data_IF_690706611618
#
_entry.id   IF_690706611618
#
_cell.length_a   1.000
_cell.length_b   1.000
_cell.length_c   1.000
_cell.angle_alpha   90.00
_cell.angle_beta   90.00
_cell.angle_gamma   90.00
#
_symmetry.space_group_name_H-M   'P 1'
#
loop_
_entity.id
_entity.type
_entity.pdbx_description
1 polymer ?
#
# COMPACT_ATOMS: atom_id res chain seq x y z
N UNK A 1 41.69 3.74 -29.36
CA UNK A 1 40.97 2.74 -29.21
C UNK A 1 39.99 2.91 -27.90
N UNK A 2 38.49 2.65 -27.68
CA UNK A 2 37.79 2.83 -27.23
C UNK A 2 37.48 1.52 -26.81
N UNK A 3 37.97 1.17 -25.30
CA UNK A 3 37.05 0.00 -24.91
C UNK A 3 35.62 0.35 -25.04
N UNK A 4 35.24 -1.23 -25.64
CA UNK A 4 33.92 -1.52 -25.85
C UNK A 4 33.36 -1.67 -24.05
N UNK A 5 31.90 -0.71 -24.22
CA UNK A 5 31.53 -1.07 -22.76
C UNK A 5 29.75 -1.20 -23.27
N UNK A 6 29.77 -1.97 -22.17
CA UNK A 6 27.97 -2.17 -21.73
C UNK A 6 27.24 -1.76 -20.36
N UNK A 7 26.68 -0.91 -20.91
CA UNK A 7 25.79 -0.30 -19.93
C UNK A 7 24.21 -1.26 -19.92
N UNK A 8 23.76 -1.88 -18.34
CA UNK A 8 22.74 -2.38 -17.58
C UNK A 8 21.96 -1.27 -17.91
N UNK A 9 20.98 -0.75 -18.39
CA UNK A 9 20.24 0.29 -17.33
C UNK A 9 18.82 -0.28 -17.29
N UNK A 10 18.98 0.13 -15.39
CA UNK A 10 17.68 0.05 -14.81
C UNK A 10 17.10 1.36 -14.48
N UNK A 11 15.69 0.99 -14.50
CA UNK A 11 14.75 2.09 -14.13
C UNK A 11 13.26 1.15 -12.65
N UNK A 12 13.11 2.47 -12.62
CA UNK A 12 11.57 2.27 -11.43
C UNK A 12 10.80 2.32 -12.49
N UNK A 13 9.83 1.49 -12.12
CA UNK A 13 8.27 1.49 -13.32
C UNK A 13 7.35 2.45 -12.36
N UNK A 14 7.51 2.96 -11.30
CA UNK A 14 7.07 3.84 -10.33
C UNK A 14 7.38 5.24 -10.40
N UNK A 15 8.57 5.64 -11.52
CA UNK A 15 9.68 6.83 -12.11
C UNK A 15 8.54 7.05 -13.41
N UNK A 16 8.68 8.36 -13.99
CA UNK A 16 7.76 8.79 -14.93
C UNK A 16 9.03 8.21 -16.37
N UNK A 17 9.19 7.19 -17.06
CA UNK A 17 9.76 7.11 -18.29
C UNK A 17 10.73 8.88 -18.78
N UNK A 18 12.16 8.31 -18.84
CA UNK A 18 12.82 10.16 -19.22
C UNK A 18 13.24 10.89 -18.19
N UNK A 19 12.53 10.50 -16.90
CA UNK A 19 12.95 11.36 -15.22
C UNK A 19 14.71 10.14 -14.84
N UNK A 20 15.46 10.25 -15.40
CA UNK A 20 16.75 9.71 -15.30
C UNK A 20 17.63 10.37 -14.52
N UNK A 21 18.72 9.59 -13.65
CA UNK A 21 19.67 10.15 -13.18
C UNK A 21 20.55 10.97 -14.31
N UNK A 22 21.50 12.19 -14.17
CA UNK A 22 22.33 13.15 -14.97
C UNK A 22 23.38 11.79 -15.12
N UNK A 23 23.52 10.77 -14.53
CA UNK A 23 24.84 9.90 -15.30
C UNK A 23 24.43 9.14 -15.74
N UNK A 24 22.83 8.40 -15.72
CA UNK A 24 22.25 7.53 -17.03
C UNK A 24 22.20 8.22 -18.49
N UNK A 25 21.60 9.43 -18.24
CA UNK A 25 21.55 10.57 -19.62
C UNK A 25 22.60 10.22 -20.15
N UNK A 26 23.65 10.28 -19.56
CA UNK A 26 25.21 10.53 -20.44
C UNK A 26 25.95 9.47 -20.79
N UNK A 27 25.55 8.03 -19.93
CA UNK A 27 25.58 6.65 -20.65
C UNK A 27 24.70 6.50 -22.00
N UNK A 28 23.21 6.68 -21.70
CA UNK A 28 22.40 6.27 -23.04
C UNK A 28 23.06 7.83 -24.19
N UNK A 29 23.03 8.72 -24.05
CA UNK A 29 23.38 9.69 -24.58
C UNK A 29 24.96 9.68 -25.53
N UNK A 30 26.02 9.17 -24.94
CA UNK A 30 27.53 8.57 -25.56
C UNK A 30 27.55 7.30 -26.05
N UNK A 31 26.33 6.62 -25.70
CA UNK A 31 26.16 4.94 -26.43
C UNK A 31 26.47 5.21 -27.93
N UNK A 32 27.23 4.74 -28.56
CA UNK A 32 27.04 4.13 -29.95
C UNK A 32 25.70 3.50 -30.66
N UNK A 33 25.32 2.55 -29.89
CA UNK A 33 24.04 1.59 -29.73
C UNK A 33 22.96 1.65 -28.67
N UNK A 34 21.85 1.85 -28.92
CA UNK A 34 20.85 1.85 -27.68
C UNK A 34 19.79 0.69 -27.94
N UNK A 35 19.64 -0.51 -27.54
CA UNK A 35 18.90 -1.54 -27.72
C UNK A 35 17.80 -1.94 -26.48
N UNK A 36 16.67 -2.28 -26.91
CA UNK A 36 15.71 -2.16 -26.14
C UNK A 36 14.93 -3.89 -26.45
N UNK A 37 14.08 -4.53 -25.97
CA UNK A 37 13.13 -5.56 -26.21
C UNK A 37 12.53 -5.02 -27.32
N UNK A 38 11.67 -4.11 -26.80
CA UNK A 38 10.84 -3.55 -27.97
C UNK A 38 10.57 -2.06 -28.55
N UNK A 39 10.13 -1.25 -28.77
CA UNK A 39 10.13 0.15 -28.68
C UNK A 39 8.95 0.18 -28.13
N UNK A 40 7.89 -0.18 -28.22
CA UNK A 40 7.21 0.04 -27.02
C UNK A 40 7.09 -0.29 -25.66
N UNK A 41 8.44 -0.60 -25.10
CA UNK A 41 8.71 -0.30 -23.68
C UNK A 41 8.85 1.66 -23.20
N UNK A 42 8.38 1.75 -22.16
CA UNK A 42 8.16 3.28 -22.06
C UNK A 42 9.16 3.64 -21.90
N UNK A 43 10.56 3.14 -21.47
CA UNK A 43 12.09 3.88 -21.59
C UNK A 43 12.49 3.53 -23.00
N UNK A 44 12.02 3.01 -24.19
CA UNK A 44 12.73 2.93 -25.28
C UNK A 44 11.91 4.30 -25.72
N UNK A 45 10.68 4.52 -26.00
CA UNK A 45 9.63 5.62 -26.31
C UNK A 45 10.81 7.06 -25.77
N UNK A 46 10.58 7.04 -24.47
CA UNK A 46 11.27 7.99 -23.70
C UNK A 46 12.58 8.57 -24.49
N UNK A 47 13.63 7.54 -24.77
CA UNK A 47 14.64 7.95 -25.42
C UNK A 47 14.73 8.17 -26.99
N UNK A 48 13.73 7.89 -27.80
CA UNK A 48 13.45 7.92 -28.93
C UNK A 48 13.01 9.61 -28.88
N UNK A 49 11.92 9.88 -28.46
CA UNK A 49 11.57 11.33 -28.05
C UNK A 49 12.34 12.27 -27.40
N UNK A 50 13.48 11.53 -27.03
CA UNK A 50 14.57 12.88 -26.65
C UNK A 50 15.72 12.46 -27.72
N UNK A 51 15.44 12.46 -28.84
CA UNK A 51 16.07 12.33 -30.48
C UNK A 51 17.30 11.45 -30.46
N UNK A 52 17.21 10.26 -29.56
CA UNK A 52 18.32 8.95 -29.58
C UNK A 52 17.37 8.00 -30.48
N UNK A 53 17.78 7.46 -31.33
CA UNK A 53 17.10 6.27 -31.90
C UNK A 53 17.44 4.96 -31.00
N UNK A 54 17.13 4.54 -31.24
CA UNK A 54 16.85 3.17 -30.27
C UNK A 54 15.88 1.63 -31.39
N UNK A 55 17.16 0.79 -31.06
CA UNK A 55 17.02 -0.66 -32.24
C UNK A 55 16.14 -2.02 -30.96
N UNK A 56 15.25 -2.73 -31.71
CA UNK A 56 14.70 -3.20 -31.57
C UNK A 56 15.00 -4.54 -31.36
N UNK A 57 15.58 -5.31 -30.46
CA UNK A 57 15.91 -6.72 -30.69
C UNK A 57 14.59 -8.04 -30.51
N UNK A 58 14.03 -7.61 -29.85
CA UNK A 58 13.10 -8.72 -29.64
C UNK A 58 13.40 -9.10 -28.39
N UNK A 59 12.24 -10.71 -28.66
CA UNK A 59 12.09 -11.13 -27.02
C UNK A 59 12.96 -12.64 -27.28
N UNK A 60 13.97 -12.07 -26.49
CA UNK A 60 15.68 -13.06 -26.61
C UNK A 60 15.46 -13.82 -25.46
N UNK A 61 15.93 -15.41 -25.44
CA UNK A 61 16.21 -15.85 -24.17
C UNK A 61 17.56 -15.11 -23.64
N UNK A 62 17.66 -14.95 -22.46
CA UNK A 62 18.56 -14.12 -21.61
C UNK A 62 20.08 -14.98 -21.77
N UNK A 63 20.44 -15.86 -22.24
CA UNK A 63 21.74 -16.26 -22.67
C UNK A 63 22.06 -16.30 -24.07
N UNK A 64 21.01 -15.41 -24.80
CA UNK A 64 21.29 -15.35 -26.05
C UNK A 64 21.36 -13.82 -26.21
N UNK A 65 20.80 -12.92 -25.93
CA UNK A 65 20.55 -11.56 -25.54
C UNK A 65 21.54 -11.23 -24.99
N UNK A 66 22.31 -11.85 -23.93
CA UNK A 66 23.64 -12.09 -23.33
C UNK A 66 25.07 -11.93 -24.13
N UNK A 67 24.88 -12.85 -25.21
CA UNK A 67 25.95 -13.27 -25.65
C UNK A 67 26.21 -11.92 -27.12
N UNK A 68 25.01 -11.79 -27.39
CA UNK A 68 24.73 -10.74 -28.21
C UNK A 68 25.28 -9.55 -27.94
N UNK A 69 24.95 -8.94 -26.23
CA UNK A 69 25.06 -7.67 -26.24
C UNK A 69 26.88 -7.77 -25.64
N UNK A 70 27.13 -8.93 -25.37
CA UNK A 70 28.75 -8.65 -25.16
C UNK A 70 29.40 -8.62 -26.30
N UNK A 71 28.74 -9.30 -27.30
CA UNK A 71 29.75 -9.73 -28.80
C UNK A 71 29.58 -7.76 -29.08
N UNK A 72 28.65 -7.73 -29.14
CA UNK A 72 28.35 -5.56 -29.48
C UNK A 72 29.45 -5.14 -28.36
N UNK A 73 28.97 -5.25 -27.27
CA UNK A 73 30.03 -4.29 -26.50
C UNK A 73 31.33 -4.29 -26.68
N UNK A 74 31.78 -5.97 -27.46
CA UNK A 74 33.34 -5.76 -27.17
C UNK A 74 34.02 -4.65 -28.46
N UNK A 75 32.65 -4.28 -29.57
CA UNK A 75 33.40 -3.45 -30.22
C UNK A 75 32.62 -2.38 -30.31
N UNK A 76 32.28 -1.81 -29.52
CA UNK A 76 31.33 -0.13 -29.48
C UNK A 76 30.70 -0.08 -28.49
N UNK A 77 30.46 1.02 -27.57
CA UNK A 77 29.68 1.51 -26.37
C UNK A 77 28.41 0.80 -26.61
N UNK A 78 27.78 0.48 -26.22
CA UNK A 78 26.03 -0.69 -26.19
C UNK A 78 25.32 -0.03 -24.28
N UNK A 79 24.19 0.63 -24.56
CA UNK A 79 23.57 0.37 -23.93
C UNK A 79 22.29 -0.82 -24.22
N UNK A 80 22.06 -1.69 -22.93
CA UNK A 80 20.88 -1.87 -22.95
C UNK A 80 19.79 -1.30 -22.11
N UNK A 81 18.69 -0.46 -22.86
CA UNK A 81 17.33 -0.30 -22.11
C UNK A 81 16.80 -1.30 -21.50
N UNK A 82 16.70 -1.10 -19.87
CA UNK A 82 15.67 -2.10 -18.80
C UNK A 82 14.47 -2.13 -19.60
N UNK A 83 13.48 -3.38 -19.53
CA UNK A 83 12.54 -3.60 -19.89
C UNK A 83 11.87 -3.65 -18.32
N UNK A 84 10.09 -3.30 -18.78
CA UNK A 84 9.50 -3.29 -17.27
C UNK A 84 9.61 -3.87 -16.33
N UNK A 85 9.50 -5.11 -16.73
CA UNK A 85 9.83 -6.56 -16.21
C UNK A 85 11.18 -6.85 -15.39
N UNK A 86 12.22 -5.91 -15.59
CA UNK A 86 13.60 -5.55 -14.99
C UNK A 86 14.35 -6.88 -15.81
N UNK A 87 13.98 -7.15 -16.65
CA UNK A 87 14.53 -8.66 -17.42
C UNK A 87 15.23 -9.35 -16.88
N UNK A 88 14.41 -10.61 -16.16
CA UNK A 88 14.81 -11.46 -15.11
C UNK A 88 15.68 -12.60 -15.75
N UNK A 89 16.92 -12.59 -15.56
CA UNK A 89 18.23 -13.56 -15.66
C UNK A 89 19.50 -13.11 -16.19
N UNK A 90 18.88 -11.58 -17.38
CA UNK A 90 20.03 -11.45 -17.60
C UNK A 90 21.14 -10.77 -17.57
N UNK A 91 21.49 -10.18 -16.17
CA UNK A 91 22.77 -9.66 -15.66
C UNK A 91 22.84 -11.08 -15.36
N UNK A 92 22.73 -12.21 -14.82
CA UNK A 92 23.32 -13.35 -14.76
C UNK A 92 24.28 -13.77 -15.71
N UNK A 93 23.12 -13.72 -16.97
CA UNK A 93 23.68 -14.60 -18.44
C UNK A 93 24.98 -13.55 -18.50
N UNK A 94 24.87 -11.87 -18.49
CA UNK A 94 25.68 -11.21 -18.58
C UNK A 94 27.06 -11.85 -17.67
N UNK A 95 26.96 -11.66 -16.51
CA UNK A 95 27.76 -11.94 -15.90
C UNK A 95 28.61 -13.38 -16.54
N UNK A 96 28.00 -14.58 -16.52
CA UNK A 96 28.06 -15.87 -17.61
C UNK A 96 29.04 -15.39 -18.43
N UNK A 97 28.72 -14.64 -19.58
CA UNK A 97 29.50 -14.93 -20.68
C UNK A 97 30.65 -13.61 -20.70
N UNK A 98 30.65 -12.60 -19.61
CA UNK A 98 31.60 -11.87 -19.61
C UNK A 98 33.01 -12.93 -18.57
N UNK A 99 32.24 -13.00 -18.40
CA UNK A 99 33.74 -14.21 -17.48
C UNK A 99 34.88 -15.60 -18.46
N UNK A 100 34.04 -15.58 -18.97
CA UNK A 100 34.80 -16.83 -20.31
C UNK A 100 35.52 -15.61 -21.52
N UNK A 101 35.46 -14.32 -21.53
CA UNK A 101 36.26 -13.07 -22.41
C UNK A 101 37.70 -13.11 -21.61
N UNK A 102 38.64 -12.64 -22.87
CA UNK A 102 40.39 -12.25 -22.32
C UNK A 102 40.42 -11.71 -23.29
N UNK A 103 40.23 -10.15 -23.64
CA UNK A 103 39.99 -9.37 -22.03
C UNK A 103 38.39 -9.40 -22.15
N UNK A 104 37.61 -9.07 -20.90
CA UNK A 104 36.01 -8.69 -20.83
C UNK A 104 35.82 -7.17 -21.27
N UNK A 105 34.76 -6.72 -22.24
CA UNK A 105 34.37 -5.57 -22.16
C UNK A 105 33.95 -5.11 -20.91
N UNK A 106 34.11 -4.31 -20.61
CA UNK A 106 33.43 -3.13 -19.34
C UNK A 106 31.95 -3.02 -19.21
N UNK A 107 31.98 -3.85 -17.97
CA UNK A 107 29.92 -3.91 -18.16
C UNK A 107 29.35 -3.26 -16.67
N UNK A 108 28.91 -1.77 -17.06
CA UNK A 108 28.31 -1.61 -15.86
C UNK A 108 26.78 -1.36 -15.80
N UNK A 109 26.18 -1.95 -14.57
CA UNK A 109 25.34 -1.26 -14.14
C UNK A 109 24.56 0.14 -14.05
N UNK A 110 23.93 0.66 -14.79
CA UNK A 110 23.66 1.60 -14.72
C UNK A 110 21.85 2.27 -13.88
N UNK A 111 21.99 2.81 -13.02
CA UNK A 111 20.41 3.27 -12.18
C UNK A 111 20.10 4.50 -12.89
N UNK A 112 19.52 4.19 -13.40
CA UNK A 112 18.37 5.49 -14.12
C UNK A 112 17.96 6.05 -13.48
N UNK A 113 16.65 5.05 -12.65
CA UNK A 113 16.09 6.06 -11.64
C UNK A 113 15.94 4.76 -10.42
N UNK A 114 15.42 5.50 -9.25
CA UNK A 114 15.17 4.45 -8.13
C UNK A 114 13.72 4.63 -7.51
N UNK A 115 13.46 3.09 -6.66
CA UNK A 115 12.05 3.98 -6.02
C UNK A 115 12.15 4.88 -4.71
N UNK A 116 11.90 5.70 -4.16
CA UNK A 116 11.36 6.08 -2.71
C UNK A 116 10.65 5.40 -2.48
N UNK A 117 10.99 5.37 -0.63
CA UNK A 117 10.72 4.64 0.54
C UNK A 117 8.78 4.90 0.20
N UNK A 118 7.79 3.99 0.21
CA UNK A 118 6.46 3.53 0.05
C UNK A 118 5.86 3.47 -1.38
N UNK A 119 6.90 3.52 -2.43
CA UNK A 119 6.77 3.59 -3.59
C UNK A 119 5.69 2.51 -4.10
N UNK A 120 5.88 1.40 -3.44
CA UNK A 120 5.30 -0.04 -3.24
C UNK A 120 3.63 -0.03 -2.89
N UNK A 121 3.28 1.31 -3.01
CA UNK A 121 1.73 1.88 -2.65
C UNK A 121 1.08 1.98 -3.74
N UNK A 122 1.89 2.46 -5.12
CA UNK A 122 1.44 2.99 -6.26
C UNK A 122 1.07 1.63 -6.84
N UNK A 123 1.95 0.15 -6.63
CA UNK A 123 1.58 -0.86 -7.48
C UNK A 123 0.31 -1.01 -6.86
N UNK A 124 0.04 -0.95 -5.66
CA UNK A 124 -1.44 -1.59 -4.72
C UNK A 124 -2.29 -0.61 -5.50
N UNK A 125 -2.33 0.57 -6.02
CA UNK A 125 -3.06 1.34 -6.58
C UNK A 125 -3.24 1.13 -7.89
N UNK A 126 -2.32 1.02 -8.33
CA UNK A 126 -2.48 0.42 -9.68
C UNK A 126 -2.98 -0.84 -10.36
N UNK A 127 -2.49 -2.01 -9.19
CA UNK A 127 -3.23 -3.13 -9.18
C UNK A 127 -4.72 -2.98 -9.52
N UNK A 128 -5.86 -2.49 -8.05
CA UNK A 128 -6.81 -2.43 -7.61
C UNK A 128 -7.58 -1.23 -8.88
N UNK A 129 -6.70 -0.82 -9.87
CA UNK A 129 -7.60 0.27 -10.82
C UNK A 129 -7.42 -0.71 -11.64
N UNK A 130 -6.73 -1.84 -12.05
CA UNK A 130 -6.61 -2.75 -13.10
C UNK A 130 -7.60 -3.95 -12.91
N UNK A 131 -7.84 -4.10 -11.49
CA UNK A 131 -8.69 -5.48 -11.58
C UNK A 131 -10.32 -5.02 -11.43
N UNK A 132 -10.81 -3.96 -11.64
CA UNK A 132 -11.79 -2.99 -11.11
C UNK A 132 -12.11 -2.54 -12.61
N UNK A 133 -11.39 -2.32 -13.62
CA UNK A 133 -11.27 -1.63 -14.91
C UNK A 133 -11.83 -3.05 -16.17
N UNK A 134 -12.23 -2.47 -17.18
CA UNK A 134 -13.11 -3.04 -17.99
C UNK A 134 -11.70 -4.88 -18.26
N UNK A 135 -12.04 -5.71 -18.29
CA UNK A 135 -11.26 -7.30 -18.34
C UNK A 135 -10.66 -7.46 -17.30
N UNK A 136 -10.65 -7.15 -16.31
CA UNK A 136 -10.53 -7.19 -15.14
C UNK A 136 -11.16 -7.83 -14.03
N UNK A 137 -11.11 -8.10 -13.04
CA UNK A 137 -11.67 -9.07 -12.11
C UNK A 137 -13.52 -8.70 -11.69
N UNK A 138 -14.57 -9.90 -12.38
CA UNK A 138 -15.93 -9.50 -12.09
C UNK A 138 -16.17 -9.16 -11.39
N UNK A 139 -15.62 -10.03 -9.69
CA UNK A 139 -16.44 -10.06 -8.65
C UNK A 139 -15.55 -8.27 -8.31
N UNK A 140 -14.83 -7.85 -8.23
CA UNK A 140 -14.53 -6.61 -7.75
C UNK A 140 -14.66 -5.06 -8.57
N UNK A 141 -15.49 -5.67 -10.03
CA UNK A 141 -16.46 -4.94 -10.44
C UNK A 141 -17.84 -4.62 -10.07
N UNK A 142 -18.32 -5.69 -9.42
CA UNK A 142 -19.54 -5.65 -8.51
C UNK A 142 -19.65 -5.11 -7.46
N UNK A 143 -18.38 -5.05 -6.71
CA UNK A 143 -18.67 -4.64 -5.32
C UNK A 143 -18.67 -3.03 -5.25
N UNK A 144 -19.36 -2.76 -3.75
CA UNK A 144 -19.95 -1.35 -3.36
C UNK A 144 -19.18 -1.53 -2.10
N UNK A 145 -19.49 -0.20 -1.88
CA UNK A 145 -19.02 0.45 -0.47
C UNK A 145 -20.00 -0.43 0.43
N UNK A 146 -21.21 -0.79 0.42
CA UNK A 146 -22.12 -1.61 0.98
C UNK A 146 -21.78 -3.12 1.44
N UNK A 147 -21.09 -3.41 0.09
CA UNK A 147 -20.79 -4.82 0.33
C UNK A 147 -19.50 -5.00 0.67
N UNK A 148 -18.63 -4.18 0.68
CA UNK A 148 -17.19 -4.17 1.42
C UNK A 148 -17.12 -3.70 2.87
N UNK A 149 -17.86 -3.27 3.55
CA UNK A 149 -17.84 -2.56 4.61
C UNK A 149 -17.98 -3.98 6.00
N UNK A 150 -18.44 -5.06 5.25
CA UNK A 150 -18.01 -6.52 6.70
C UNK A 150 -16.54 -6.58 6.21
N UNK A 151 -16.37 -6.83 4.90
CA UNK A 151 -14.79 -7.21 5.30
C UNK A 151 -13.82 -6.06 5.79
N UNK A 152 -14.14 -5.02 6.00
CA UNK A 152 -13.36 -3.76 6.25
C UNK A 152 -13.33 -4.04 8.12
N UNK A 153 -14.87 -4.57 8.58
CA UNK A 153 -14.18 -5.22 9.55
C UNK A 153 -13.95 -6.59 10.04
N UNK A 154 -13.56 -6.97 9.55
CA UNK A 154 -12.80 -8.74 9.63
C UNK A 154 -11.18 -8.25 9.69
N UNK A 155 -10.79 -7.24 8.86
CA UNK A 155 -9.64 -6.98 8.67
C UNK A 155 -8.67 -6.55 9.64
N UNK A 156 -9.84 -5.63 10.33
CA UNK A 156 -9.37 -4.41 11.25
C UNK A 156 -9.76 -5.51 12.44
N UNK A 157 -10.23 -6.46 12.98
CA UNK A 157 -10.41 -7.28 13.73
C UNK A 157 -8.63 -8.69 13.54
N UNK A 158 -8.79 -9.09 12.33
CA UNK A 158 -7.59 -9.59 11.87
C UNK A 158 -6.06 -9.05 12.60
N UNK A 159 -6.29 -8.17 11.68
CA UNK A 159 -4.81 -6.78 12.48
C UNK A 159 -4.83 -7.20 14.21
N UNK A 160 -5.86 -7.09 14.96
CA UNK A 160 -5.86 -6.69 16.41
C UNK A 160 -5.48 -8.68 17.02
N UNK A 161 -6.13 -9.43 15.94
CA UNK A 161 -4.96 -10.78 16.47
C UNK A 161 -4.36 -10.77 16.56
N UNK A 162 -3.45 -10.40 14.82
CA UNK A 162 -2.24 -10.44 14.53
C UNK A 162 -1.12 -9.79 15.80
N UNK A 163 -1.65 -8.79 16.09
CA UNK A 163 -0.89 -7.34 17.25
C UNK A 163 -1.25 -8.60 18.54
N UNK A 164 -1.60 -9.23 18.85
CA UNK A 164 -1.85 -9.72 19.59
C UNK A 164 -0.91 -11.13 19.87
N UNK A 165 -0.89 -12.17 18.65
CA UNK A 165 0.30 -13.48 18.55
C UNK A 165 1.68 -12.85 18.25
N UNK A 166 2.15 -11.08 18.37
CA UNK A 166 3.50 -10.95 18.30
C UNK A 166 4.18 -11.66 17.04
N UNK A 167 3.26 -12.17 15.96
CA UNK A 167 4.23 -12.59 14.73
C UNK A 167 4.28 -11.09 13.31
N UNK A 168 5.57 -10.79 13.12
CA UNK A 168 5.74 -9.30 12.64
C UNK A 168 5.10 -9.61 11.21
N UNK A 169 5.17 -10.97 10.59
CA UNK A 169 4.92 -11.64 9.34
C UNK A 169 3.74 -11.34 9.20
N UNK A 170 2.84 -11.84 9.80
CA UNK A 170 1.23 -11.94 10.21
C UNK A 170 0.77 -10.68 10.45
N UNK A 171 1.19 -10.16 11.01
CA UNK A 171 0.95 -8.70 11.38
C UNK A 171 1.02 -7.81 9.58
N UNK A 172 2.12 -8.18 9.14
CA UNK A 172 2.15 -7.17 7.66
C UNK A 172 1.41 -8.04 6.61
N UNK A 173 0.68 -8.73 7.18
CA UNK A 173 0.09 -9.73 6.03
C UNK A 173 -1.66 -8.85 6.19
N UNK A 174 -1.81 -8.87 7.41
CA UNK A 174 -3.28 -8.37 7.53
C UNK A 174 -3.41 -6.14 7.52
N UNK A 175 -2.54 -6.07 7.76
CA UNK A 175 -2.28 -4.64 7.73
C UNK A 175 -2.10 -4.32 5.91
N UNK A 176 -1.85 -5.11 5.00
CA UNK A 176 -1.74 -5.15 3.70
C UNK A 176 -3.57 -5.19 3.22
N UNK A 177 -4.13 -6.36 3.91
CA UNK A 177 -5.57 -6.16 4.05
C UNK A 177 -6.60 -5.22 3.85
N UNK A 178 -6.40 -4.72 5.37
CA UNK A 178 -6.74 -3.32 5.59
C UNK A 178 -6.38 -2.53 4.50
N UNK A 179 -5.09 -2.27 4.41
CA UNK A 179 -4.53 -1.25 2.92
C UNK A 179 -5.47 -1.63 1.67
N UNK A 180 -5.24 -2.87 1.37
CA UNK A 180 -6.48 -3.31 0.25
C UNK A 180 -7.95 -3.02 0.72
N UNK A 181 -8.80 -2.35 1.43
CA UNK A 181 -9.91 -2.36 1.46
C UNK A 181 -9.87 -0.62 2.02
N UNK A 182 -8.66 0.10 2.13
CA UNK A 182 -8.76 1.65 1.72
C UNK A 182 -8.99 1.86 0.09
N UNK A 183 -7.82 1.28 -0.57
CA UNK A 183 -7.59 1.65 -1.80
C UNK A 183 -8.71 1.04 -2.45
N UNK A 184 -9.28 -0.06 -2.55
CA UNK A 184 -10.72 -0.52 -2.99
C UNK A 184 -11.83 0.48 -3.04
N UNK A 185 -12.19 0.59 -1.30
CA UNK A 185 -13.06 2.06 -1.23
C UNK A 185 -12.35 2.89 -2.00
N UNK A 186 -11.68 3.71 -2.63
CA UNK A 186 -11.67 4.90 -2.67
C UNK A 186 -11.45 4.77 -4.53
N UNK A 187 -11.48 3.66 -4.80
CA UNK A 187 -11.74 3.00 -6.27
C UNK A 187 -12.87 3.19 -6.68
N UNK A 188 -13.89 2.85 -5.82
CA UNK A 188 -14.99 2.77 -5.89
C UNK A 188 -16.05 3.61 -6.21
N UNK A 189 -15.06 4.69 -5.29
CA UNK A 189 -15.64 6.37 -5.16
C UNK A 189 -15.23 6.70 -6.48
N UNK A 190 -14.17 7.29 -7.19
CA UNK A 190 -14.13 7.28 -8.55
C UNK A 190 -14.95 7.43 -9.17
N UNK A 191 -16.31 6.55 -9.27
CA UNK A 191 -17.08 5.84 -9.87
C UNK A 191 -18.56 7.33 -9.38
N UNK A 192 -18.02 7.52 -8.20
CA UNK A 192 -19.57 8.38 -7.68
C UNK A 192 -19.94 9.84 -8.41
N UNK A 193 -19.03 10.02 -9.83
CA UNK A 193 -19.82 11.21 -10.46
C UNK A 193 -19.58 12.41 -10.00
N UNK A 194 -20.31 13.51 -9.27
CA UNK A 194 -19.89 14.91 -8.88
C UNK A 194 -19.44 14.89 -7.60
N UNK A 195 -19.72 13.39 -6.95
CA UNK A 195 -18.82 13.35 -5.41
C UNK A 195 -17.48 12.62 -5.51
N UNK A 196 -17.00 11.80 -7.01
CA UNK A 196 -16.25 11.19 -7.10
C UNK A 196 -15.04 11.92 -6.06
N UNK A 197 -14.53 11.17 -5.35
CA UNK A 197 -12.62 10.93 -5.05
C UNK A 197 -11.86 9.71 -4.90
N UNK A 198 -11.10 9.92 -4.73
CA UNK A 198 -9.57 8.82 -5.36
C UNK A 198 -8.93 9.23 -4.36
N UNK A 199 -7.85 8.04 -4.31
CA UNK A 199 -6.77 7.52 -3.40
C UNK A 199 -5.98 8.70 -3.20
N UNK A 200 -5.74 9.63 -3.60
CA UNK A 200 -4.80 10.76 -3.48
C UNK A 200 -5.38 11.99 -2.42
N UNK A 201 -6.85 12.07 -3.05
CA UNK A 201 -7.83 12.87 -1.84
C UNK A 201 -7.43 12.42 -0.58
N UNK A 202 -8.40 10.99 0.34
CA UNK A 202 -8.06 10.26 1.19
C UNK A 202 -6.52 10.43 1.64
N UNK A 203 -5.25 10.70 0.90
CA UNK A 203 -4.32 10.42 1.58
C UNK A 203 -3.89 12.10 1.80
N UNK A 204 -4.34 12.83 0.72
CA UNK A 204 -4.11 14.32 1.07
C UNK A 204 -4.59 15.05 2.52
N UNK A 205 -6.15 14.44 2.61
CA UNK A 205 -6.78 15.05 3.46
C UNK A 205 -6.35 14.09 5.02
N UNK A 206 -5.53 12.35 4.99
CA UNK A 206 -5.06 12.25 5.94
C UNK A 206 -3.62 13.05 6.85
N UNK A 207 -2.88 13.34 5.49
CA UNK A 207 -1.75 14.44 5.69
C UNK A 207 -1.86 15.48 6.25
N UNK A 208 -2.78 16.32 5.96
CA UNK A 208 -3.30 17.81 6.29
C UNK A 208 -3.87 17.62 7.69
N UNK A 209 -4.30 16.52 8.01
CA UNK A 209 -4.82 16.24 9.30
C UNK A 209 -3.90 15.88 10.28
N UNK A 210 -2.72 15.33 10.02
CA UNK A 210 -1.70 14.91 10.96
C UNK A 210 -0.52 16.04 10.90
N UNK A 211 -0.35 16.86 9.99
CA UNK A 211 0.12 17.96 9.96
C UNK A 211 -0.42 18.86 11.00
N UNK A 212 -1.67 19.20 10.77
CA UNK A 212 -2.02 19.96 11.65
C UNK A 212 -2.46 19.95 13.07
N UNK A 213 -2.55 18.42 13.19
CA UNK A 213 -2.77 17.81 14.73
C UNK A 213 -1.49 17.43 15.37
N UNK A 214 -0.07 18.12 14.64
CA UNK A 214 1.27 17.39 15.39
C UNK A 214 1.84 18.86 15.31
N UNK A 215 1.40 20.35 15.74
CA UNK A 215 2.07 21.66 15.39
C UNK A 215 3.53 21.23 16.20
N UNK A 216 4.13 20.21 17.07
CA UNK A 216 5.47 20.62 17.88
C UNK A 216 6.17 19.71 16.78
N UNK A 217 5.69 18.75 15.48
CA UNK A 217 6.96 18.33 14.62
C UNK A 217 6.62 19.36 13.44
N UNK A 218 5.66 19.76 13.24
CA UNK A 218 5.79 20.18 11.60
C UNK A 218 5.06 21.83 11.88
N UNK A 219 5.32 22.64 13.22
CA UNK A 219 5.33 24.21 12.97
C UNK A 219 6.45 24.58 14.96
N UNK A 220 5.85 25.69 14.70
CA UNK A 220 6.26 26.19 16.65
C UNK A 220 5.50 25.18 17.66
N UNK A 221 5.13 24.47 17.70
CA UNK A 221 4.42 24.06 18.57
C UNK A 221 5.42 23.65 19.96
N UNK A 222 5.32 23.56 21.29
CA UNK A 222 6.44 23.64 21.96
C UNK A 222 5.76 22.43 23.16
N UNK A 223 4.95 21.43 23.19
CA UNK A 223 4.51 20.38 23.46
C UNK A 223 5.91 19.04 23.35
N UNK A 224 6.72 18.69 24.09
CA UNK A 224 7.77 17.67 24.64
C UNK A 224 7.13 16.84 24.95
N UNK A 225 6.04 16.41 25.91
CA UNK A 225 5.94 15.01 26.72
C UNK A 225 4.87 14.90 26.27
N UNK A 226 4.54 13.59 26.35
CA UNK A 226 2.69 12.51 26.03
C UNK A 226 2.13 13.06 26.10
N UNK A 227 2.07 13.28 27.51
CA UNK A 227 0.81 14.39 28.05
C UNK A 227 0.47 15.46 27.64
N UNK A 228 1.67 16.31 27.02
CA UNK A 228 1.25 17.75 26.67
C UNK A 228 0.86 17.33 25.39
N UNK A 229 1.19 17.05 24.38
CA UNK A 229 1.07 16.44 23.36
C UNK A 229 -0.95 15.76 23.04
N UNK A 230 -1.26 14.85 23.53
CA UNK A 230 -2.51 14.38 23.85
C UNK A 230 -3.68 15.77 24.43
N UNK A 231 -2.87 16.40 25.25
CA UNK A 231 -3.96 17.99 25.85
C UNK A 231 -3.57 18.82 24.41
N UNK A 232 -2.54 19.12 23.57
CA UNK A 232 -2.46 20.00 22.41
C UNK A 232 -3.88 19.03 21.70
N UNK A 233 -3.18 17.74 21.47
CA UNK A 233 -4.41 17.36 19.88
C UNK A 233 -6.04 17.24 20.89
N UNK A 234 -5.99 17.52 21.80
CA UNK A 234 -7.23 17.28 22.38
C UNK A 234 -8.01 18.88 22.09
N UNK A 235 -7.59 19.68 22.38
CA UNK A 235 -7.44 21.10 21.83
C UNK A 235 -8.43 21.37 20.35
N UNK A 236 -6.94 20.75 19.24
CA UNK A 236 -7.03 20.89 18.21
C UNK A 236 -8.25 20.74 17.35
N UNK A 237 -8.37 19.01 18.36
CA UNK A 237 -9.95 18.62 17.54
C UNK A 237 -11.51 19.12 18.13
N UNK A 238 -11.18 20.14 19.30
CA UNK A 238 -12.54 20.89 20.23
C UNK A 238 -12.20 22.16 18.98
N UNK A 239 -11.32 22.62 18.86
CA UNK A 239 -11.05 23.58 17.47
C UNK A 239 -11.97 23.37 16.01
N UNK A 240 -11.91 21.69 15.71
CA UNK A 240 -11.85 21.76 14.87
C UNK A 240 -13.27 21.08 14.76
N UNK A 241 -13.97 20.63 15.97
CA UNK A 241 -15.45 20.42 15.81
C UNK A 241 -15.81 21.81 15.94
N UNK A 242 -15.93 22.69 16.79
CA UNK A 242 -16.34 24.23 16.59
C UNK A 242 -16.91 24.69 15.10
N UNK A 243 -15.30 24.79 14.35
CA UNK A 243 -15.05 24.98 13.46
C UNK A 243 -16.01 24.33 11.79
N UNK A 244 -17.01 22.78 12.42
CA UNK A 244 -17.56 22.37 11.46
C UNK A 244 -18.69 22.67 11.16
N UNK A 245 -19.24 22.62 10.07
CA UNK A 245 -20.62 23.20 9.17
C UNK A 245 -21.83 22.34 10.54
N UNK A 246 -21.45 21.32 10.99
CA UNK A 246 -22.15 20.45 11.37
C UNK A 246 -22.48 21.52 13.02
N UNK A 247 -22.04 22.57 13.12
CA UNK A 247 -22.21 23.47 14.57
C UNK A 247 -20.94 22.66 15.54
N UNK A 248 -21.00 24.09 16.70
CA UNK A 248 -20.48 23.32 17.70
C UNK A 248 -20.86 22.37 18.59
N UNK A 249 -20.28 21.37 19.07
CA UNK A 249 -21.04 20.17 20.31
C UNK A 249 -22.03 20.75 20.82
N UNK A 250 -23.56 20.14 20.65
CA UNK A 250 -24.31 20.40 21.71
C UNK A 250 -24.09 20.68 23.24
N UNK A 251 -23.34 21.33 23.99
CA UNK A 251 -22.45 21.05 24.87
C UNK A 251 -22.67 20.13 25.90
N UNK A 252 -22.93 18.83 25.47
CA UNK A 252 -23.53 17.97 26.28
C UNK A 252 -23.54 16.34 25.82
N UNK A 253 -23.87 16.01 24.71
CA UNK A 253 -23.72 14.59 24.23
C UNK A 253 -22.39 13.89 24.10
N UNK A 254 -22.63 13.09 25.34
CA UNK A 254 -21.17 11.62 25.59
C UNK A 254 -21.22 10.98 24.11
N UNK A 255 -22.50 10.80 23.34
CA UNK A 255 -22.66 9.98 21.92
C UNK A 255 -22.54 10.55 20.85
N UNK A 256 -22.15 11.70 20.86
CA UNK A 256 -22.17 12.54 19.54
C UNK A 256 -20.59 12.22 19.03
N UNK A 257 -21.00 11.52 17.45
CA UNK A 257 -19.43 11.17 16.84
C UNK A 257 -18.99 9.72 17.36
N UNK A 258 -20.09 9.12 18.10
CA UNK A 258 -19.96 7.61 18.14
C UNK A 258 -20.69 7.12 17.32
N UNK A 259 -20.24 6.23 16.28
CA UNK A 259 -21.25 5.09 15.15
C UNK A 259 -21.94 4.62 15.69
N UNK A 260 -23.07 4.22 15.58
CA UNK A 260 -24.53 3.42 15.87
C UNK A 260 -23.74 1.70 16.15
N UNK A 261 -23.65 1.68 14.77
CA UNK A 261 -21.94 0.34 14.25
C UNK A 261 -20.84 -0.17 15.39
N UNK A 262 -20.66 1.05 16.11
CA UNK A 262 -19.48 0.82 16.89
C UNK A 262 -19.73 -0.40 17.97
N UNK A 263 -18.88 -1.68 18.19
CA UNK A 263 -19.20 -2.25 19.51
C UNK A 263 -19.44 -1.78 20.35
N UNK A 264 -20.52 -2.15 21.21
CA UNK A 264 -21.21 -1.85 22.60
C UNK A 264 -19.76 -1.56 23.63
N UNK A 265 -18.91 -2.53 23.63
CA UNK A 265 -17.96 -2.15 24.51
C UNK A 265 -16.39 -0.83 23.94
N UNK A 266 -16.37 -1.13 22.81
CA UNK A 266 -15.78 -0.12 22.29
C UNK A 266 -16.59 1.57 22.70
N UNK A 267 -17.97 1.57 22.06
CA UNK A 267 -18.90 2.64 22.56
C UNK A 267 -19.01 3.02 23.89
N UNK A 268 -18.92 2.03 24.95
CA UNK A 268 -18.86 2.32 26.40
C UNK A 268 -17.72 3.10 26.84
N UNK A 269 -16.41 2.24 26.34
CA UNK A 269 -15.03 2.78 26.73
C UNK A 269 -14.77 4.44 26.18
N UNK A 270 -15.38 4.74 24.80
CA UNK A 270 -15.54 6.12 24.54
C UNK A 270 -16.27 6.95 25.13
N UNK A 271 -17.54 6.45 25.66
CA UNK A 271 -18.25 7.07 26.83
C UNK A 271 -17.47 7.98 28.04
N UNK A 272 -17.37 6.77 28.79
CA UNK A 272 -16.31 6.39 29.88
C UNK A 272 -15.05 7.60 30.14
N UNK A 273 -14.30 7.25 28.60
CA UNK A 273 -13.13 8.38 28.71
C UNK A 273 -13.75 9.57 28.61
N UNK A 274 -15.00 10.29 27.65
CA UNK A 274 -15.10 11.40 27.68
C UNK A 274 -15.89 11.66 29.09
N UNK A 275 -16.67 10.72 30.22
CA UNK A 275 -17.37 11.42 31.41
C UNK A 275 -16.05 11.86 32.15
N UNK A 276 -14.84 10.89 32.55
CA UNK A 276 -13.52 10.96 33.04
C UNK A 276 -12.78 12.64 32.47
N UNK A 277 -12.82 12.50 31.00
CA UNK A 277 -11.93 13.81 30.56
C UNK A 277 -12.79 14.90 31.76
N UNK A 278 -14.14 15.48 30.88
CA UNK A 278 -15.12 16.45 31.15
C UNK A 278 -15.01 16.28 32.99
N UNK A 279 -14.81 15.81 34.11
CA UNK A 279 -15.02 15.71 34.98
C UNK A 279 -16.23 15.71 35.59
N UNK A 280 -16.94 15.21 35.06
CA UNK A 280 -18.57 14.78 35.60
C UNK A 280 -18.92 13.83 36.37
N UNK A 281 -19.82 14.07 37.07
CA UNK A 281 -20.33 12.97 38.24
C UNK A 281 -21.42 12.22 37.66
N UNK A 282 -20.92 10.84 37.46
CA UNK A 282 -22.15 9.88 36.98
C UNK A 282 -22.82 9.43 38.93
N UNK A 283 -24.27 9.08 38.47
CA UNK A 283 -24.52 8.47 39.94
C UNK A 283 -23.69 7.16 39.90
N UNK A 284 -23.76 6.65 40.92
CA UNK A 284 -22.71 5.45 40.97
C UNK A 284 -23.88 4.18 40.61
N UNK A 285 -25.26 4.12 40.67
CA UNK A 285 -26.59 3.49 40.21
C UNK A 285 -26.18 3.37 38.32
N UNK A 286 -25.65 4.15 38.11
CA UNK A 286 -25.14 4.29 36.16
C UNK A 286 -24.07 3.30 36.24
N UNK A 287 -23.18 3.66 36.65
CA UNK A 287 -22.04 3.33 36.23
C UNK A 287 -22.25 1.58 36.50
N UNK A 288 -22.66 1.12 38.24
CA UNK A 288 -23.35 -0.22 38.10
C UNK A 288 -24.17 -0.98 37.30
N UNK A 289 -24.77 -0.33 36.30
CA UNK A 289 -25.74 -0.77 35.05
C UNK A 289 -24.78 -0.70 34.06
N UNK A 290 -24.08 -0.01 33.73
CA UNK A 290 -23.39 0.13 32.52
C UNK A 290 -21.97 -1.05 32.58
N UNK A 291 -21.71 -1.18 33.98
CA UNK A 291 -20.86 -2.54 34.16
C UNK A 291 -21.24 -3.84 33.87
N UNK A 292 -22.35 -3.48 34.65
CA UNK A 292 -23.31 -5.08 34.38
C UNK A 292 -23.60 -5.40 32.47
N UNK A 293 -23.75 -4.34 31.94
CA UNK A 293 -24.63 -4.81 30.84
C UNK A 293 -23.09 -4.85 30.07
N UNK A 294 -21.80 -4.39 30.16
CA UNK A 294 -21.09 -4.69 29.48
C UNK A 294 -20.24 -6.14 30.38
N UNK A 295 -20.67 -6.44 30.88
CA UNK A 295 -20.49 -8.08 31.56
C UNK A 295 -21.53 -9.29 31.05
N UNK A 296 -22.49 -8.97 30.94
CA UNK A 296 -23.88 -9.64 30.26
C UNK A 296 -23.52 -9.63 28.85
N UNK A 297 -22.77 -8.48 28.11
CA UNK A 297 -22.49 -8.67 26.82
C UNK A 297 -20.98 -9.60 26.39
N UNK A 298 -20.21 -9.20 27.67
CA UNK A 298 -18.68 -10.02 27.43
C UNK A 298 -19.64 -12.24 27.49
N UNK A 299 -20.21 -11.83 28.26
CA UNK A 299 -20.89 -13.51 28.75
C UNK A 299 -21.40 -14.00 27.25
N UNK A 300 -22.68 -12.83 26.94
CA UNK A 300 -23.09 -13.86 25.52
C UNK A 300 -22.08 -13.94 24.55
N UNK A 301 -20.94 -12.83 23.89
CA UNK A 301 -20.29 -13.25 22.82
C UNK A 301 -19.04 -14.84 23.41
N UNK A 302 -18.96 -14.44 24.60
CA UNK A 302 -18.24 -16.31 25.21
C UNK A 302 -19.09 -17.28 24.72
N UNK A 303 -19.91 -17.22 25.36
CA UNK A 303 -20.95 -18.15 25.14
C UNK A 303 -21.07 -18.63 23.04
N UNK A 304 -21.87 -17.52 22.30
CA UNK A 304 -21.47 -17.41 21.23
C UNK A 304 -20.84 -18.44 20.77
N UNK A 305 -19.38 -17.77 20.82
CA UNK A 305 -17.72 -18.45 20.14
C UNK A 305 -17.69 -19.94 20.40
N UNK A 306 -18.61 -20.23 21.82
CA UNK A 306 -18.44 -21.64 22.54
C UNK A 306 -19.28 -22.74 21.51
N UNK A 307 -20.91 -21.67 21.10
CA UNK A 307 -21.80 -22.45 20.66
C UNK A 307 -20.76 -22.66 18.91
N UNK A 308 -20.13 -21.74 18.34
CA UNK A 308 -19.27 -22.19 16.90
C UNK A 308 -18.56 -22.78 16.79
N UNK A 309 -17.73 -22.96 17.72
CA UNK A 309 -16.67 -24.13 18.05
C UNK A 309 -17.49 -25.42 18.11
N UNK A 310 -18.41 -25.56 18.58
CA UNK A 310 -18.99 -26.80 18.48
C UNK A 310 -19.99 -27.53 17.56
N UNK A 311 -20.49 -25.91 16.42
CA UNK A 311 -21.43 -26.25 15.62
C UNK A 311 -20.01 -26.34 14.11
N UNK A 312 -18.94 -26.14 14.37
CA UNK A 312 -17.57 -26.16 13.54
C UNK A 312 -16.86 -28.26 13.57
N UNK A 313 -16.85 -28.11 14.90
CA UNK A 313 -16.65 -29.65 15.29
C UNK A 313 -17.64 -30.75 14.79
N UNK A 314 -18.84 -30.16 14.97
CA UNK A 314 -19.84 -31.43 14.39
C UNK A 314 -19.75 -30.72 13.09
N UNK A 315 -20.03 -30.22 12.15
CA UNK A 315 -19.68 -30.07 10.83
C UNK A 315 -18.47 -30.69 10.22
N UNK A 316 -17.73 -30.51 10.75
CA UNK A 316 -15.96 -31.25 10.57
C UNK A 316 -16.39 -32.63 10.73
N UNK A 317 -16.82 -33.63 11.68
CA UNK A 317 -16.86 -34.60 11.71
C UNK A 317 -18.30 -35.25 10.92
N UNK A 318 -19.20 -34.73 10.67
CA UNK A 318 -20.02 -34.96 9.25
C UNK A 318 -19.30 -35.32 7.85
N UNK A 319 -18.56 -34.36 7.77
CA UNK A 319 -17.76 -34.49 6.28
C UNK A 319 -16.48 -35.62 6.36
N UNK A 320 -16.20 -36.48 7.07
CA UNK A 320 -15.12 -36.95 7.33
C UNK A 320 -15.81 -38.59 7.43
N UNK A 321 -17.40 -38.65 7.76
CA UNK A 321 -18.44 -40.10 7.57
C UNK A 321 -18.66 -40.12 6.31
N UNK A 322 -17.98 -39.14 4.75
CA UNK A 322 -19.38 -39.76 3.53
C UNK A 322 -18.48 -41.16 2.99
N UNK A 323 -19.18 -41.71 2.11
CA UNK A 323 -18.84 -42.89 1.75
C UNK A 323 -17.91 -42.99 1.04
N UNK A 324 -16.69 -44.16 1.10
CA UNK A 324 -15.49 -44.20 0.37
C UNK A 324 -16.44 -44.78 -0.97
N UNK A 325 -15.70 -44.12 -1.69
CA UNK A 325 -16.13 -44.27 -2.89
C UNK A 325 -15.10 -45.75 -3.05
N UNK A 326 -15.92 -46.63 -3.61
CA UNK A 326 -15.58 -48.23 -3.78
C UNK A 326 -14.94 -48.11 -5.71
#
# INVERSE_FOLDING_TARGET
MTSGRLGLLVTSPRVAPGLLSHGAWQVVSSAALRLARSLDEPIAEAVEEAGLPVEEVGDEPPPELARRLVDLASRLPVVWLGSSDGDPGLADAVAAEVSRLDPPPDVELVVGSWDVQGGRLLDVVATMDRLRSPGGCPWDAEQTHASLAPYLVEEAHEVVHAIGEGDPRHLAEELGDVLLQVVFHARVAEEAGNEAFDIDTVAGLLVDKLVRRHPHVFSDGDAVTPDEVEHAWERIKADERAASPAGPDAGGDLLHGIPDTLPGDLAAAKVLARVRRRGLSVPPQVMTDVDRAMAELATAEEGLRAALRRLAEEAGAGDASGPSRG
#
